data_IF_668559139299
#
_entry.id   IF_668559139299
#
_cell.length_a   1.000
_cell.length_b   1.000
_cell.length_c   1.000
_cell.angle_alpha   90.00
_cell.angle_beta   90.00
_cell.angle_gamma   90.00
#
_symmetry.space_group_name_H-M   'P 1'
#
loop_
_entity.id
_entity.type
_entity.pdbx_description
1 polymer ?
#
# COMPACT_ATOMS: atom_id res chain seq x y z
N UNK A 1 -18.57 10.40 -16.93
CA UNK A 1 -18.50 8.94 -16.51
C UNK A 1 -16.51 8.61 -16.71
N UNK A 2 -16.16 8.83 -17.30
CA UNK A 2 -14.80 8.38 -17.55
C UNK A 2 -13.71 8.90 -16.41
N UNK A 3 -14.25 9.95 -16.14
CA UNK A 3 -13.23 11.07 -15.17
C UNK A 3 -13.02 10.43 -13.67
N UNK A 4 -14.43 10.08 -13.26
CA UNK A 4 -14.34 9.43 -11.84
C UNK A 4 -13.80 8.37 -11.70
N UNK A 5 -13.51 7.11 -12.09
CA UNK A 5 -12.69 6.12 -12.76
C UNK A 5 -10.91 6.57 -12.24
N UNK A 6 -10.82 7.91 -12.83
CA UNK A 6 -8.95 8.10 -12.56
C UNK A 6 -8.62 8.63 -11.26
N UNK A 7 -9.55 9.09 -10.56
CA UNK A 7 -9.48 9.70 -8.99
C UNK A 7 -8.81 8.50 -8.23
N UNK A 8 -9.69 7.75 -8.26
CA UNK A 8 -9.31 6.38 -7.54
C UNK A 8 -7.92 5.46 -7.71
N UNK A 9 -7.32 6.57 -8.98
CA UNK A 9 -5.44 5.94 -9.26
C UNK A 9 -4.67 6.94 -8.81
N UNK A 10 -5.12 8.40 -8.82
CA UNK A 10 -3.96 9.17 -8.47
C UNK A 10 -3.89 9.38 -7.10
N UNK A 11 -2.83 8.80 -6.32
CA UNK A 11 -2.91 9.41 -5.29
C UNK A 11 -1.94 10.80 -4.89
N UNK A 12 -2.78 11.59 -4.49
CA UNK A 12 -1.93 12.64 -4.10
C UNK A 12 -1.01 12.91 -3.40
N UNK A 13 -0.42 11.87 -2.26
CA UNK A 13 1.03 12.05 -1.40
C UNK A 13 1.87 11.52 -1.94
N UNK A 14 1.48 10.35 -2.86
CA UNK A 14 2.60 9.85 -3.57
C UNK A 14 3.47 10.94 -4.72
N UNK A 15 1.97 11.47 -5.50
CA UNK A 15 2.80 12.79 -6.91
C UNK A 15 3.57 13.80 -5.72
N UNK A 16 3.12 14.66 -4.47
CA UNK A 16 3.54 15.56 -3.61
C UNK A 16 5.24 14.67 -3.64
N UNK A 17 5.52 13.85 -3.01
CA UNK A 17 6.37 12.87 -2.89
C UNK A 17 7.41 12.71 -3.68
N UNK A 18 6.83 12.40 -5.11
CA UNK A 18 7.82 12.48 -6.53
C UNK A 18 8.15 13.65 -6.68
N UNK A 19 7.28 14.79 -6.51
CA UNK A 19 7.83 16.19 -6.72
C UNK A 19 8.41 16.77 -5.89
N UNK A 20 8.37 16.26 -4.34
CA UNK A 20 9.83 17.17 -3.37
C UNK A 20 10.88 15.82 -3.57
N UNK A 21 11.18 14.78 -4.00
CA UNK A 21 12.03 14.12 -4.23
C UNK A 21 12.88 14.76 -5.65
N UNK A 22 12.22 15.07 -6.58
CA UNK A 22 12.25 15.67 -8.12
C UNK A 22 13.04 17.23 -7.25
N UNK A 23 12.43 17.90 -6.48
CA UNK A 23 12.81 19.13 -6.17
C UNK A 23 14.40 19.25 -5.66
N UNK A 24 14.32 17.93 -4.24
CA UNK A 24 16.26 18.01 -3.76
C UNK A 24 16.95 17.85 -5.51
N UNK A 25 16.77 17.16 -6.39
CA UNK A 25 17.64 16.93 -6.88
C UNK A 25 17.56 18.18 -7.62
N UNK A 26 16.63 19.27 -8.59
CA UNK A 26 16.86 20.28 -8.88
C UNK A 26 17.57 22.11 -7.64
N UNK A 27 17.17 21.20 -6.66
CA UNK A 27 18.34 22.24 -5.24
C UNK A 27 19.74 21.94 -6.08
N UNK A 28 20.09 20.92 -6.04
CA UNK A 28 21.11 20.38 -6.30
C UNK A 28 21.91 21.26 -7.57
N UNK A 29 21.10 21.05 -8.27
CA UNK A 29 21.48 21.37 -10.18
C UNK A 29 21.62 22.56 -10.17
N UNK A 30 21.01 23.62 -9.23
CA UNK A 30 20.71 24.83 -9.09
C UNK A 30 22.01 25.03 -7.92
N UNK A 31 22.46 24.47 -6.82
CA UNK A 31 23.47 24.99 -6.36
C UNK A 31 25.06 24.32 -6.71
N UNK A 32 24.98 23.59 -7.71
CA UNK A 32 25.81 23.39 -9.32
C UNK A 32 25.82 24.87 -9.99
N UNK A 33 24.73 25.20 -10.53
CA UNK A 33 25.14 26.18 -11.18
C UNK A 33 25.38 27.29 -10.81
N UNK A 34 25.31 27.95 -9.49
CA UNK A 34 25.37 28.96 -8.79
C UNK A 34 26.93 28.88 -8.49
N UNK A 35 27.63 27.52 -8.14
CA UNK A 35 29.13 27.58 -7.79
C UNK A 35 29.56 27.94 -8.71
N UNK A 36 28.99 26.68 -10.51
CA UNK A 36 30.15 27.60 -11.68
C UNK A 36 29.97 28.48 -12.21
N UNK A 37 28.81 29.36 -11.94
CA UNK A 37 28.51 30.62 -12.43
C UNK A 37 29.71 31.63 -11.40
N UNK A 38 29.62 31.10 -10.47
CA UNK A 38 30.66 32.43 -9.38
C UNK A 38 32.03 32.06 -9.73
N UNK A 39 32.60 30.57 -9.84
CA UNK A 39 33.67 30.56 -9.95
C UNK A 39 34.32 30.15 -11.51
N UNK A 40 33.35 30.10 -12.40
CA UNK A 40 33.64 29.82 -13.74
C UNK A 40 32.76 30.85 -14.77
N UNK A 41 32.98 32.36 -14.86
CA UNK A 41 31.96 32.72 -15.57
C UNK A 41 31.54 33.09 -16.65
N UNK A 42 32.71 33.07 -17.53
CA UNK A 42 32.88 32.81 -18.68
C UNK A 42 32.39 30.96 -19.40
N UNK A 43 32.25 30.14 -18.88
CA UNK A 43 31.57 29.46 -19.00
C UNK A 43 30.22 29.21 -19.02
N UNK A 44 29.73 29.55 -17.89
CA UNK A 44 28.58 29.95 -17.92
C UNK A 44 28.25 31.66 -17.37
N UNK A 45 27.08 31.51 -18.83
CA UNK A 45 26.60 33.19 -19.39
C UNK A 45 25.83 33.19 -19.52
N UNK A 46 24.75 32.12 -19.08
CA UNK A 46 23.21 32.15 -19.29
C UNK A 46 22.44 33.09 -17.69
N UNK A 47 21.39 34.21 -18.39
CA UNK A 47 20.59 34.71 -17.61
C UNK A 47 20.37 33.86 -15.90
N UNK A 48 19.62 34.15 -14.72
CA UNK A 48 19.20 33.59 -13.48
C UNK A 48 17.89 32.53 -14.16
N UNK A 49 17.26 34.17 -15.02
CA UNK A 49 15.90 33.90 -15.21
C UNK A 49 15.62 32.61 -16.41
N UNK A 50 16.49 32.95 -17.42
CA UNK A 50 16.43 31.65 -18.58
C UNK A 50 16.67 30.45 -17.85
N UNK A 51 17.67 30.17 -16.50
CA UNK A 51 18.20 28.97 -16.53
C UNK A 51 17.04 28.64 -15.21
N UNK A 52 16.40 29.57 -14.41
CA UNK A 52 15.43 28.92 -13.75
C UNK A 52 13.82 28.49 -14.30
N UNK A 53 14.44 29.09 -15.63
CA UNK A 53 12.15 28.65 -16.08
C UNK A 53 12.41 27.72 -17.25
N UNK A 54 13.99 27.45 -17.83
CA UNK A 54 14.22 26.62 -19.31
C UNK A 54 14.63 25.40 -18.69
N UNK A 55 15.82 25.62 -17.77
CA UNK A 55 16.27 24.22 -17.47
C UNK A 55 15.79 23.53 -16.21
N UNK A 56 14.95 24.24 -15.12
CA UNK A 56 14.16 24.11 -13.69
C UNK A 56 12.99 23.76 -13.99
N UNK A 57 12.07 25.02 -14.26
CA UNK A 57 10.62 24.99 -13.92
C UNK A 57 9.79 23.78 -15.18
N UNK A 58 10.37 23.95 -16.30
CA UNK A 58 9.87 23.09 -17.44
C UNK A 58 10.05 22.26 -17.44
N UNK A 59 11.19 21.35 -17.29
CA UNK A 59 11.69 20.12 -16.53
C UNK A 59 11.36 19.69 -15.90
N UNK A 60 11.22 20.17 -14.69
CA UNK A 60 10.36 19.63 -13.23
C UNK A 60 8.70 19.71 -13.83
N UNK A 61 8.17 20.11 -14.34
CA UNK A 61 6.97 20.29 -14.73
C UNK A 61 6.62 19.04 -15.79
N UNK A 62 7.54 18.54 -16.64
CA UNK A 62 7.23 17.13 -17.52
C UNK A 62 8.22 15.99 -17.06
N UNK A 63 8.81 16.03 -15.84
CA UNK A 63 9.08 15.11 -15.36
C UNK A 63 7.91 14.28 -13.92
N UNK A 64 7.22 15.34 -13.40
CA UNK A 64 6.34 15.10 -12.62
C UNK A 64 5.00 14.89 -12.98
N UNK A 65 4.77 15.93 -14.23
CA UNK A 65 3.46 14.85 -15.14
C UNK A 65 3.85 13.65 -15.58
N UNK A 66 4.80 13.39 -16.17
CA UNK A 66 5.20 12.08 -16.70
C UNK A 66 5.64 11.61 -15.44
N UNK A 67 5.57 11.31 -14.17
CA UNK A 67 6.17 10.49 -13.17
C UNK A 67 4.38 10.03 -12.72
N UNK A 68 3.66 10.67 -12.89
CA UNK A 68 2.24 10.96 -12.02
C UNK A 68 1.52 9.84 -13.53
N UNK A 69 2.10 9.70 -14.61
CA UNK A 69 1.69 8.24 -15.26
C UNK A 69 2.08 7.15 -15.39
N UNK A 70 3.36 7.28 -15.15
CA UNK A 70 4.05 6.01 -14.40
C UNK A 70 3.58 5.14 -13.20
N UNK A 71 3.18 5.95 -12.21
CA UNK A 71 2.39 5.90 -10.43
C UNK A 71 1.13 5.06 -11.17
N UNK A 72 0.26 5.45 -11.67
CA UNK A 72 -0.82 5.20 -12.40
C UNK A 72 -0.41 3.95 -13.21
N UNK A 73 0.22 4.05 -13.85
CA UNK A 73 0.82 2.43 -14.82
C UNK A 73 1.11 1.43 -13.92
N UNK A 74 2.18 1.63 -13.21
CA UNK A 74 2.72 1.15 -12.13
C UNK A 74 1.55 0.65 -10.78
N UNK A 75 0.65 1.08 -10.74
CA UNK A 75 -0.19 0.97 -9.75
C UNK A 75 -1.15 -0.56 -10.45
N UNK A 76 -1.52 -0.32 -12.08
CA UNK A 76 -2.10 -1.28 -12.92
C UNK A 76 -1.45 -2.70 -12.77
N UNK A 77 0.20 -2.48 -12.93
CA UNK A 77 0.63 -3.43 -13.01
C UNK A 77 0.59 -4.51 -12.19
N UNK A 78 0.89 -3.97 -10.88
CA UNK A 78 0.43 -4.38 -9.20
C UNK A 78 -0.82 -5.17 -9.62
N UNK A 79 -1.58 -4.54 -9.71
CA UNK A 79 -3.34 -5.34 -9.56
C UNK A 79 -3.34 -6.42 -10.37
N UNK A 80 -2.44 -6.15 -11.70
CA UNK A 80 -2.30 -7.24 -12.99
C UNK A 80 -1.59 -8.41 -12.71
N UNK A 81 -0.82 -7.93 -11.44
CA UNK A 81 0.28 -9.17 -11.49
C UNK A 81 0.80 -9.36 -12.45
N UNK A 82 2.00 -8.51 -13.01
CA UNK A 82 2.56 -8.79 -14.35
C UNK A 82 3.78 -9.03 -13.46
N UNK A 83 4.92 -10.23 -14.56
CA UNK A 83 5.90 -11.03 -13.96
C UNK A 83 6.89 -9.82 -13.73
N UNK A 84 7.88 -9.69 -12.99
CA UNK A 84 9.21 -8.70 -12.58
C UNK A 84 9.78 -8.33 -14.03
N UNK A 85 10.21 -9.48 -14.65
CA UNK A 85 11.13 -9.29 -16.21
C UNK A 85 9.96 -8.37 -16.38
N UNK A 86 8.95 -8.54 -16.81
CA UNK A 86 8.05 -7.49 -17.86
C UNK A 86 7.85 -6.25 -17.45
N UNK A 87 7.55 -6.08 -16.05
CA UNK A 87 8.04 -4.68 -15.75
C UNK A 87 9.41 -4.13 -15.85
N UNK A 88 10.31 -4.65 -15.10
CA UNK A 88 11.82 -4.29 -15.54
C UNK A 88 11.87 -3.70 -17.32
N UNK A 89 11.45 -4.67 -18.19
CA UNK A 89 11.47 -3.97 -19.45
C UNK A 89 10.87 -3.02 -19.93
N UNK A 90 9.24 -3.16 -19.10
CA UNK A 90 8.34 -1.75 -19.58
C UNK A 90 9.23 -0.21 -18.84
N UNK A 91 9.91 -0.52 -18.00
CA UNK A 91 10.55 0.53 -17.28
C UNK A 91 11.48 1.19 -17.91
N UNK A 92 11.99 0.18 -17.84
CA UNK A 92 13.81 0.45 -19.17
C UNK A 92 13.11 1.03 -20.40
N UNK A 93 12.22 0.66 -21.21
CA UNK A 93 12.24 1.50 -22.23
C UNK A 93 11.03 2.90 -21.67
N UNK A 94 10.32 2.67 -20.95
CA UNK A 94 9.96 4.26 -20.59
C UNK A 94 11.07 5.32 -20.19
N UNK A 95 11.97 4.85 -19.16
CA UNK A 95 13.13 5.49 -18.92
C UNK A 95 14.15 5.92 -20.06
N UNK A 96 14.09 5.84 -20.96
CA UNK A 96 14.69 5.81 -22.25
C UNK A 96 13.65 7.02 -23.01
N UNK A 97 12.39 6.63 -23.33
CA UNK A 97 11.70 7.38 -23.75
C UNK A 97 11.09 8.82 -23.26
N UNK A 98 11.48 8.11 -21.69
CA UNK A 98 11.26 10.08 -21.01
C UNK A 98 12.59 10.88 -20.99
N UNK A 99 13.28 10.54 -21.49
CA UNK A 99 15.07 11.28 -21.60
C UNK A 99 14.89 11.75 -23.20
N UNK A 100 14.63 10.61 -23.95
CA UNK A 100 14.45 11.62 -25.38
C UNK A 100 13.26 12.70 -25.65
N UNK A 101 11.88 12.35 -24.74
CA UNK A 101 11.28 13.28 -25.12
C UNK A 101 11.70 15.03 -24.18
N UNK A 102 11.86 14.67 -23.01
CA UNK A 102 12.90 16.26 -22.66
C UNK A 102 13.47 16.21 -23.59
N UNK A 103 14.76 16.27 -24.20
CA UNK A 103 15.18 16.18 -25.02
C UNK A 103 14.78 17.12 -26.27
N UNK A 104 13.94 16.63 -26.58
CA UNK A 104 13.02 17.16 -28.20
C UNK A 104 11.76 17.88 -27.71
N UNK A 105 11.49 17.81 -26.63
CA UNK A 105 11.29 19.36 -26.18
C UNK A 105 11.48 20.06 -25.47
N UNK A 106 13.32 19.99 -25.31
CA UNK A 106 14.04 21.03 -25.64
C UNK A 106 14.80 21.74 -26.67
N UNK A 107 14.86 20.68 -27.29
CA UNK A 107 15.06 21.27 -29.26
C UNK A 107 14.08 21.86 -29.52
N UNK A 108 12.57 21.84 -29.34
CA UNK A 108 11.49 22.24 -29.92
C UNK A 108 11.28 23.85 -29.33
N UNK A 109 11.90 23.98 -28.08
CA UNK A 109 11.79 25.18 -27.24
C UNK A 109 12.96 26.21 -27.63
N UNK A 110 14.05 25.50 -28.21
CA UNK A 110 15.20 26.07 -28.68
C UNK A 110 14.64 26.87 -30.23
N UNK A 111 14.20 25.87 -30.50
CA UNK A 111 13.65 26.53 -31.77
C UNK A 111 12.76 27.69 -31.59
N UNK A 112 12.15 27.29 -31.32
CA UNK A 112 10.59 28.34 -31.20
C UNK A 112 11.04 29.73 -30.88
N UNK A 113 12.11 29.56 -29.34
CA UNK A 113 12.98 30.89 -28.54
C UNK A 113 13.45 31.72 -29.71
N UNK A 114 13.97 31.00 -30.80
CA UNK A 114 15.01 31.47 -32.04
C UNK A 114 16.44 31.28 -31.17
N UNK A 115 16.82 30.68 -30.31
CA UNK A 115 18.13 30.36 -29.89
C UNK A 115 19.16 29.59 -30.73
N UNK A 116 17.77 28.45 -31.74
CA UNK A 116 18.71 27.82 -32.63
C UNK A 116 17.80 27.76 -34.03
N UNK A 117 18.51 28.46 -35.10
CA UNK A 117 17.49 28.95 -36.59
C UNK A 117 16.90 26.97 -36.96
N UNK A 118 15.63 27.01 -37.27
CA UNK A 118 15.70 25.88 -37.69
C UNK A 118 16.54 25.32 -38.77
N UNK A 119 17.14 26.13 -39.76
CA UNK A 119 17.73 25.66 -40.84
C UNK A 119 19.36 25.12 -40.17
N UNK A 120 19.45 25.32 -39.25
CA UNK A 120 20.64 24.94 -38.37
C UNK A 120 20.79 24.00 -37.39
N UNK A 121 19.42 23.27 -37.63
CA UNK A 121 18.91 22.21 -36.50
C UNK A 121 19.61 20.98 -36.86
N UNK A 122 20.30 20.54 -35.91
CA UNK A 122 20.87 18.73 -36.18
C UNK A 122 20.48 17.76 -35.35
N UNK A 123 19.66 16.95 -35.83
CA UNK A 123 19.11 15.73 -34.86
C UNK A 123 20.29 14.65 -34.26
N UNK A 124 21.69 15.21 -35.16
CA UNK A 124 22.52 14.37 -34.71
C UNK A 124 23.12 14.54 -33.48
N UNK A 125 23.62 15.73 -33.17
CA UNK A 125 23.65 16.93 -32.40
C UNK A 125 23.09 16.90 -31.00
N UNK A 126 21.57 16.60 -31.22
CA UNK A 126 20.58 16.84 -30.25
C UNK A 126 20.84 15.10 -29.73
N UNK A 127 20.72 14.19 -30.62
CA UNK A 127 20.85 12.80 -29.97
C UNK A 127 21.99 12.64 -29.17
N UNK A 128 23.35 13.32 -29.43
CA UNK A 128 24.74 13.02 -29.09
C UNK A 128 24.50 13.78 -27.29
N UNK A 129 24.03 14.92 -27.55
CA UNK A 129 22.90 16.02 -26.14
C UNK A 129 22.79 14.77 -24.97
N UNK A 130 21.46 14.08 -25.77
CA UNK A 130 21.04 12.88 -24.80
C UNK A 130 21.52 11.35 -24.85
N UNK A 131 22.58 11.64 -25.53
CA UNK A 131 23.91 10.24 -24.53
C UNK A 131 24.68 10.64 -23.68
N UNK A 132 24.74 11.82 -23.88
CA UNK A 132 25.41 12.48 -22.65
C UNK A 132 25.22 12.40 -21.45
N UNK A 133 23.72 12.64 -21.26
CA UNK A 133 22.72 12.91 -20.02
C UNK A 133 21.82 11.36 -19.64
N UNK A 134 21.78 10.54 -20.36
CA UNK A 134 21.26 9.17 -20.12
C UNK A 134 21.55 8.60 -19.34
N UNK A 135 22.41 8.68 -18.97
CA UNK A 135 22.54 7.45 -17.92
C UNK A 135 22.38 8.30 -16.37
N UNK A 136 22.25 9.28 -16.27
CA UNK A 136 21.83 9.99 -15.11
C UNK A 136 20.08 10.29 -15.10
N UNK A 137 19.80 10.43 -16.19
CA UNK A 137 18.38 10.57 -16.27
C UNK A 137 17.80 8.72 -16.10
N UNK A 138 18.26 7.97 -16.29
CA UNK A 138 18.21 6.37 -15.95
C UNK A 138 17.96 6.13 -14.47
N UNK A 139 19.00 6.54 -14.13
CA UNK A 139 19.04 6.25 -12.45
C UNK A 139 18.00 7.34 -11.55
N UNK A 140 18.24 8.36 -11.65
CA UNK A 140 16.85 9.29 -11.38
C UNK A 140 15.50 8.65 -11.99
N UNK A 141 15.22 8.12 -12.71
CA UNK A 141 13.83 7.76 -13.37
C UNK A 141 13.88 6.30 -12.32
N UNK A 142 14.72 5.39 -12.17
CA UNK A 142 14.39 4.21 -11.19
C UNK A 142 14.67 4.09 -9.66
N UNK A 143 15.20 5.69 -9.45
CA UNK A 143 14.79 6.30 -8.15
C UNK A 143 13.72 6.18 -8.02
N UNK A 144 12.66 7.07 -8.95
CA UNK A 144 11.97 7.89 -8.48
C UNK A 144 10.25 6.30 -8.83
N UNK A 145 10.78 5.61 -9.60
CA UNK A 145 10.31 4.39 -10.08
C UNK A 145 10.18 3.25 -8.43
N UNK A 146 11.69 3.32 -7.64
CA UNK A 146 11.53 2.73 -6.59
C UNK A 146 10.61 3.08 -5.43
N UNK A 147 10.74 4.66 -5.40
CA UNK A 147 9.84 5.31 -4.42
C UNK A 147 8.10 5.07 -4.80
N UNK A 148 8.10 5.06 -5.87
CA UNK A 148 6.44 4.69 -6.30
C UNK A 148 6.24 2.61 -5.58
N UNK A 149 6.94 2.04 -6.21
CA UNK A 149 6.74 0.75 -5.92
C UNK A 149 6.51 0.40 -4.14
N UNK A 150 7.64 0.93 -3.34
CA UNK A 150 8.09 1.17 -1.68
C UNK A 150 6.51 1.80 -1.31
N UNK A 151 5.87 2.76 -1.72
CA UNK A 151 4.95 3.57 -1.57
C UNK A 151 3.58 2.53 -1.86
N UNK A 152 3.50 1.84 -2.98
CA UNK A 152 2.56 1.02 -2.71
C UNK A 152 2.30 -0.21 -2.03
N UNK A 153 3.95 -0.85 -2.12
CA UNK A 153 4.03 -2.00 -1.07
C UNK A 153 3.81 -1.65 0.69
N UNK A 154 4.45 -0.91 0.91
CA UNK A 154 4.27 -0.18 2.50
C UNK A 154 2.50 0.50 2.65
N UNK A 155 1.74 0.95 1.57
CA UNK A 155 0.18 0.72 1.91
C UNK A 155 -0.17 -0.54 1.71
N UNK A 156 0.02 -1.26 1.19
CA UNK A 156 -0.49 -2.36 0.81
C UNK A 156 -1.10 -3.27 2.27
N UNK A 157 1.03 -3.72 2.75
CA UNK A 157 1.42 -4.73 3.82
C UNK A 157 0.49 -3.83 5.20
N UNK A 158 0.54 -2.62 5.35
CA UNK A 158 -0.43 -1.57 6.28
C UNK A 158 -2.09 -2.56 6.28
N UNK A 159 -2.64 -2.29 5.14
CA UNK A 159 -4.07 -2.62 4.73
C UNK A 159 -4.34 -4.17 4.72
N UNK A 160 -2.91 -4.94 4.55
CA UNK A 160 -3.23 -6.59 5.37
C UNK A 160 -3.01 -6.99 6.70
N UNK A 161 -2.16 -5.73 7.05
CA UNK A 161 -1.92 -5.48 9.00
C UNK A 161 -3.49 -5.41 9.47
N UNK A 162 -3.95 -4.16 9.04
CA UNK A 162 -5.30 -3.97 9.45
C UNK A 162 -6.52 -5.24 9.73
N UNK A 163 -6.52 -5.54 8.15
CA UNK A 163 -7.79 -6.68 7.69
C UNK A 163 -7.16 -7.86 8.91
N UNK A 164 -5.78 -8.17 9.04
CA UNK A 164 -5.68 -9.33 9.86
C UNK A 164 -5.84 -9.33 11.26
N UNK A 165 -5.83 -7.86 11.88
CA UNK A 165 -6.14 -7.64 13.19
C UNK A 165 -8.05 -7.69 13.01
N UNK A 166 -8.67 -7.12 12.12
CA UNK A 166 -10.03 -7.22 12.22
C UNK A 166 -10.48 -8.88 12.14
N UNK A 167 -9.68 -9.70 11.43
CA UNK A 167 -10.35 -11.17 11.12
C UNK A 167 -9.94 -12.06 12.30
N UNK A 168 -9.10 -11.12 13.23
CA UNK A 168 -8.25 -12.03 14.40
C UNK A 168 -9.22 -11.48 15.46
N UNK A 169 -9.87 -10.20 15.69
CA UNK A 169 -10.80 -10.14 16.48
C UNK A 169 -12.05 -10.54 16.28
N UNK A 170 -12.69 -10.45 14.68
CA UNK A 170 -13.99 -11.96 14.52
C UNK A 170 -13.32 -13.17 14.78
N UNK A 171 -12.43 -13.63 14.74
CA UNK A 171 -12.15 -14.63 15.25
C UNK A 171 -12.58 -15.35 16.74
N UNK A 172 -11.91 -14.53 17.35
CA UNK A 172 -12.05 -14.58 18.81
C UNK A 172 -13.07 -14.37 19.41
N UNK A 173 -14.25 -13.45 19.00
CA UNK A 173 -15.36 -13.15 18.99
C UNK A 173 -16.44 -14.39 18.43
N UNK A 174 -15.88 -15.07 17.54
CA UNK A 174 -16.49 -16.37 17.21
C UNK A 174 -16.45 -17.66 18.31
N UNK A 175 -15.43 -17.76 18.30
CA UNK A 175 -15.14 -18.63 19.63
C UNK A 175 -15.91 -18.42 20.86
N UNK A 176 -15.49 -17.07 20.97
CA UNK A 176 -16.37 -16.80 22.46
C UNK A 176 -17.87 -16.69 22.48
N UNK A 177 -18.70 -16.81 21.39
CA UNK A 177 -19.93 -17.23 21.15
C UNK A 177 -20.32 -18.73 20.85
N UNK A 178 -19.12 -19.37 20.03
CA UNK A 178 -19.50 -20.95 20.26
C UNK A 178 -19.01 -21.25 21.91
N UNK A 179 -18.48 -20.91 22.11
CA UNK A 179 -18.11 -21.21 23.64
C UNK A 179 -19.60 -21.19 24.56
N UNK A 180 -20.37 -19.88 24.92
CA UNK A 180 -21.90 -19.53 25.20
C UNK A 180 -22.74 -20.10 24.64
N UNK A 181 -22.28 -21.13 23.09
CA UNK A 181 -23.74 -21.35 23.06
C UNK A 181 -23.65 -23.02 23.29
N UNK A 182 -22.67 -23.60 23.50
CA UNK A 182 -22.10 -24.93 24.48
C UNK A 182 -22.95 -24.87 25.41
N UNK A 183 -22.86 -23.88 26.29
CA UNK A 183 -23.51 -23.56 27.31
C UNK A 183 -25.25 -23.40 27.61
N UNK A 184 -26.12 -24.22 27.33
CA UNK A 184 -27.14 -23.90 26.69
C UNK A 184 -28.10 -23.28 28.03
N UNK A 185 -28.35 -21.60 27.35
CA UNK A 185 -28.37 -20.64 28.85
C UNK A 185 -29.63 -21.26 29.52
N UNK A 186 -30.75 -21.44 28.55
CA UNK A 186 -32.21 -22.04 28.75
C UNK A 186 -32.14 -23.05 29.74
N UNK A 187 -30.93 -24.47 29.50
CA UNK A 187 -31.23 -25.61 30.49
C UNK A 187 -30.32 -24.67 32.26
N UNK A 188 -29.33 -23.95 31.84
CA UNK A 188 -28.56 -23.16 33.18
C UNK A 188 -29.62 -22.30 33.76
N UNK A 189 -30.82 -21.62 33.05
CA UNK A 189 -32.06 -20.93 34.46
C UNK A 189 -32.99 -22.05 34.90
N UNK A 190 -33.42 -23.12 33.97
CA UNK A 190 -34.28 -24.30 34.35
C UNK A 190 -33.97 -25.07 35.32
N UNK A 191 -31.92 -25.25 35.24
CA UNK A 191 -31.76 -25.94 36.60
C UNK A 191 -31.91 -25.19 38.00
N UNK A 192 -31.39 -24.24 37.29
CA UNK A 192 -31.39 -22.99 38.72
C UNK A 192 -32.86 -22.62 39.58
N UNK A 193 -33.83 -22.74 38.61
CA UNK A 193 -34.88 -22.49 39.11
C UNK A 193 -35.73 -23.93 39.91
N UNK A 194 -34.95 -25.10 39.54
CA UNK A 194 -35.69 -26.41 39.64
C UNK A 194 -35.16 -26.41 41.00
N UNK A 195 -33.39 -26.31 40.97
CA UNK A 195 -33.04 -26.41 42.27
C UNK A 195 -33.49 -25.17 43.13
N UNK A 196 -33.53 -23.66 42.99
CA UNK A 196 -35.19 -23.15 43.85
C UNK A 196 -35.75 -24.00 44.46
N UNK A 197 -36.77 -24.20 43.41
CA UNK A 197 -37.66 -24.84 44.23
C UNK A 197 -37.82 -26.44 45.12
N UNK A 198 -36.62 -27.09 44.52
CA UNK A 198 -36.03 -28.15 45.49
C UNK A 198 -35.24 -27.65 46.72
N UNK A 199 -35.26 -26.43 46.99
CA UNK A 199 -34.07 -26.04 48.15
C UNK A 199 -35.49 -25.65 48.98
N UNK A 200 -36.55 -25.53 48.58
CA UNK A 200 -37.92 -25.47 49.71
C UNK A 200 -38.35 -26.84 50.37
N UNK A 201 -38.64 -27.76 48.69
CA UNK A 201 -39.70 -28.78 49.11
C UNK A 201 -38.62 -30.24 49.37
N UNK A 202 -37.20 -30.17 48.93
CA UNK A 202 -36.32 -31.51 49.20
C UNK A 202 -34.84 -30.54 49.15
N UNK A 203 -34.16 -30.72 50.26
CA UNK A 203 -33.19 -29.64 50.58
C UNK A 203 -31.76 -30.54 50.32
N UNK A 204 -32.28 -32.49 50.78
CA UNK A 204 -30.92 -33.29 49.94
C UNK A 204 -31.06 -33.28 48.57
N UNK A 205 -31.94 -33.12 48.06
CA UNK A 205 -32.07 -33.48 46.03
C UNK A 205 -31.46 -32.01 45.77
N UNK A 206 -31.99 -31.01 46.38
CA UNK A 206 -31.31 -29.23 45.71
C UNK A 206 -29.47 -29.98 46.06
N UNK A 207 -29.05 -30.67 47.16
CA UNK A 207 -27.62 -30.21 47.14
C UNK A 207 -27.25 -31.36 46.25
N UNK A 208 -27.70 -32.43 45.85
CA UNK A 208 -27.15 -33.35 45.14
C UNK A 208 -27.49 -32.71 43.02
N UNK A 209 -28.51 -32.03 43.27
CA UNK A 209 -28.42 -31.38 42.23
C UNK A 209 -27.29 -30.19 41.46
N UNK A 210 -27.05 -29.44 42.58
CA UNK A 210 -26.55 -28.64 42.59
C UNK A 210 -24.55 -29.32 42.30
N UNK A 211 -24.49 -30.04 42.76
CA UNK A 211 -23.34 -31.27 42.56
C UNK A 211 -23.36 -31.49 41.22
N UNK A 212 -24.34 -31.84 40.25
CA UNK A 212 -24.23 -32.60 39.22
C UNK A 212 -24.23 -32.05 38.70
N UNK A 213 -25.00 -30.12 38.60
CA UNK A 213 -24.85 -29.01 37.84
C UNK A 213 -23.40 -28.60 37.41
N UNK A 214 -22.14 -28.51 38.83
CA UNK A 214 -21.48 -28.03 39.36
C UNK A 214 -20.22 -28.97 38.21
N UNK A 215 -20.35 -30.69 38.11
CA UNK A 215 -19.21 -31.21 37.83
C UNK A 215 -20.63 -31.36 36.09
N UNK A 216 -20.85 -30.90 35.19
CA UNK A 216 -21.29 -30.65 34.19
C UNK A 216 -20.78 -29.28 33.62
N UNK A 217 -20.48 -28.16 34.46
CA UNK A 217 -20.41 -26.96 34.03
C UNK A 217 -19.21 -27.57 34.00
N UNK A 218 -18.33 -27.93 34.81
CA UNK A 218 -16.94 -28.45 34.76
C UNK A 218 -15.83 -29.11 33.82
N UNK A 219 -17.15 -29.92 33.61
CA UNK A 219 -16.93 -31.35 31.87
C UNK A 219 -16.99 -30.01 30.99
N UNK A 220 -17.90 -29.35 30.55
CA UNK A 220 -18.14 -28.05 29.48
C UNK A 220 -16.85 -27.28 29.31
N UNK A 221 -16.36 -26.77 30.66
CA UNK A 221 -15.36 -25.60 30.80
C UNK A 221 -14.03 -26.43 30.45
N UNK A 222 -13.94 -27.67 30.76
CA UNK A 222 -12.06 -28.11 30.83
C UNK A 222 -12.25 -29.05 30.21
N UNK A 223 -13.49 -29.37 29.27
CA UNK A 223 -13.15 -30.68 28.24
C UNK A 223 -12.25 -30.32 27.45
N UNK A 224 -11.57 -30.64 26.58
CA UNK A 224 -10.51 -30.02 26.03
C UNK A 224 -10.60 -30.68 24.32
N UNK A 225 -10.41 -29.71 23.21
CA UNK A 225 -10.63 -29.62 21.96
C UNK A 225 -10.23 -30.96 21.41
N UNK A 226 -10.83 -32.38 22.06
CA UNK A 226 -10.92 -33.45 21.37
C UNK A 226 -12.28 -33.70 20.71
N UNK A 227 -11.81 -33.62 19.74
CA UNK A 227 -12.98 -33.48 18.14
C UNK A 227 -14.59 -34.59 18.18
N UNK A 228 -14.03 -36.04 18.83
CA UNK A 228 -14.64 -36.61 19.31
C UNK A 228 -15.11 -37.45 20.69
N UNK A 229 -16.38 -36.89 21.10
CA UNK A 229 -17.07 -37.36 22.42
C UNK A 229 -17.63 -39.07 21.76
N UNK A 230 -17.39 -39.59 23.29
CA UNK A 230 -17.94 -41.35 22.74
C UNK A 230 -19.58 -41.15 22.86
N UNK A 231 -19.86 -42.00 22.11
CA UNK A 231 -21.76 -42.37 22.24
C UNK A 231 -22.40 -42.51 23.82
N UNK A 232 -21.21 -43.22 24.76
CA UNK A 232 -21.59 -43.21 26.11
C UNK A 232 -21.43 -41.99 26.89
N UNK A 233 -20.63 -41.17 26.58
CA UNK A 233 -20.56 -39.51 27.21
C UNK A 233 -21.90 -38.99 26.54
N UNK A 234 -22.38 -39.39 25.59
CA UNK A 234 -23.75 -38.15 25.11
C UNK A 234 -24.30 -38.68 25.90
N UNK A 235 -24.92 -40.42 26.06
CA UNK A 235 -25.75 -40.78 26.71
C UNK A 235 -25.87 -40.39 27.95
N UNK A 236 -24.80 -40.65 28.70
CA UNK A 236 -24.73 -40.20 29.91
C UNK A 236 -24.70 -38.78 30.55
N UNK A 237 -24.62 -37.81 29.41
CA UNK A 237 -24.83 -35.97 29.68
C UNK A 237 -26.56 -36.09 29.26
N UNK A 238 -27.29 -36.74 28.45
CA UNK A 238 -28.55 -36.42 28.32
C UNK A 238 -29.23 -37.14 29.76
N UNK A 239 -28.94 -38.55 30.24
CA UNK A 239 -29.57 -38.76 31.56
C UNK A 239 -28.91 -37.43 32.81
N UNK A 240 -28.66 -36.50 32.45
CA UNK A 240 -29.02 -35.30 33.45
C UNK A 240 -29.61 -34.44 32.89
N UNK A 241 -30.16 -34.50 31.74
CA UNK A 241 -31.49 -33.47 30.50
C UNK A 241 -32.83 -33.98 31.31
N UNK A 242 -32.66 -35.22 31.06
CA UNK A 242 -34.10 -35.91 31.68
C UNK A 242 -34.85 -36.09 32.97
#
# INVERSE_FOLDING_TARGET
>A
MRFSALKKYIDLKLILLLAGFYALFDLVFIARYAYMRANFPREVMEPWFDFLVYNILIDFLVVVTYMTFIAISTKRFLYKNYSWVKIIIIHTVFSILIGLIIRLIFDLFSIISGQIPLAEYQLAESLHRFMFVIHLNFLIYFAMVFIIYTYYYVKQVKEAEKQRGMLETQLVNTRMKMLSSQLQPHFLFNTLNSIAVLADVDKEKAKDTIADLSDFLREILYSRDDNEITLEKELRTLEYYL
#
